data_IF_504686429416
#
_entry.id   IF_504686429416
#
_cell.length_a   1.000
_cell.length_b   1.000
_cell.length_c   1.000
_cell.angle_alpha   90.00
_cell.angle_beta   90.00
_cell.angle_gamma   90.00
#
_symmetry.space_group_name_H-M   'P 1'
#
loop_
_entity.id
_entity.type
_entity.pdbx_description
1 polymer ?
#
# COMPACT_ATOMS: atom_id res chain seq x y z
N UNK A 1 -25.23 -38.64 -38.03
CA UNK A 1 -23.43 -38.86 -37.22
C UNK A 1 -23.13 -37.72 -37.21
N UNK A 2 -23.10 -36.73 -38.28
CA UNK A 2 -21.86 -35.57 -38.54
C UNK A 2 -22.66 -34.34 -37.30
N UNK A 3 -23.52 -34.32 -36.64
CA UNK A 3 -24.11 -33.42 -36.11
C UNK A 3 -24.03 -33.29 -34.30
N UNK A 4 -23.20 -34.66 -34.26
CA UNK A 4 -22.88 -34.74 -32.78
C UNK A 4 -21.23 -34.45 -32.66
N UNK A 5 -20.75 -35.04 -33.73
CA UNK A 5 -19.29 -34.28 -33.70
C UNK A 5 -18.76 -32.92 -33.85
N UNK A 6 -19.67 -32.27 -34.47
CA UNK A 6 -19.50 -30.63 -34.51
C UNK A 6 -20.17 -30.26 -33.09
N UNK A 7 -20.81 -30.96 -32.22
CA UNK A 7 -21.33 -30.36 -30.98
C UNK A 7 -20.32 -30.70 -29.89
N UNK A 8 -19.57 -31.65 -29.99
CA UNK A 8 -18.13 -31.92 -28.85
C UNK A 8 -17.33 -30.98 -29.19
N UNK A 9 -17.15 -30.71 -30.49
CA UNK A 9 -16.03 -29.77 -30.59
C UNK A 9 -16.24 -28.34 -30.70
N UNK A 10 -17.22 -27.74 -30.56
CA UNK A 10 -17.80 -26.46 -30.40
C UNK A 10 -17.27 -26.41 -28.45
N UNK A 11 -18.19 -27.18 -27.60
CA UNK A 11 -18.31 -27.46 -26.44
C UNK A 11 -16.65 -27.44 -25.77
N UNK A 12 -16.05 -28.05 -26.36
CA UNK A 12 -14.47 -28.54 -26.16
C UNK A 12 -13.51 -27.36 -26.00
N UNK A 13 -13.64 -26.74 -27.38
CA UNK A 13 -13.26 -25.16 -27.69
C UNK A 13 -13.48 -24.05 -26.61
N UNK A 14 -14.31 -23.92 -26.90
CA UNK A 14 -15.25 -22.84 -25.49
C UNK A 14 -14.58 -22.78 -23.95
N UNK A 15 -14.54 -24.39 -23.51
CA UNK A 15 -13.97 -25.16 -22.44
C UNK A 15 -12.47 -24.59 -22.09
N UNK A 16 -11.76 -24.77 -23.49
CA UNK A 16 -10.66 -24.62 -23.43
C UNK A 16 -10.54 -23.53 -23.63
N UNK A 17 -11.19 -22.04 -24.37
CA UNK A 17 -11.03 -20.84 -24.29
C UNK A 17 -11.43 -19.93 -22.70
N UNK A 18 -12.54 -20.78 -21.93
CA UNK A 18 -12.58 -20.29 -20.81
C UNK A 18 -11.23 -20.67 -19.82
N UNK A 19 -10.63 -21.71 -20.07
CA UNK A 19 -9.68 -22.36 -18.75
C UNK A 19 -8.37 -21.33 -19.50
N UNK A 20 -8.57 -20.67 -20.45
CA UNK A 20 -7.14 -19.95 -21.12
C UNK A 20 -6.93 -18.23 -20.60
N UNK A 21 -8.31 -17.97 -20.35
CA UNK A 21 -8.73 -16.85 -19.57
C UNK A 21 -9.03 -16.82 -18.18
N UNK A 22 -8.55 -17.78 -17.70
CA UNK A 22 -7.89 -17.85 -16.31
C UNK A 22 -6.63 -17.83 -15.80
N UNK A 23 -5.91 -17.55 -17.04
CA UNK A 23 -4.23 -17.38 -16.80
C UNK A 23 -4.09 -15.79 -16.44
N UNK A 24 -4.59 -16.11 -14.97
CA UNK A 24 -3.80 -15.02 -14.25
C UNK A 24 -2.52 -14.84 -14.68
N UNK A 25 -2.06 -13.75 -15.12
CA UNK A 25 -0.40 -13.17 -15.47
C UNK A 25 -0.02 -13.47 -14.51
N UNK A 26 0.95 -14.72 -13.83
CA UNK A 26 2.32 -14.43 -13.04
C UNK A 26 3.00 -13.09 -12.55
N UNK A 27 2.86 -12.30 -11.74
CA UNK A 27 3.36 -11.26 -11.69
C UNK A 27 4.82 -11.63 -11.33
N UNK A 28 5.68 -10.92 -12.07
CA UNK A 28 7.18 -11.07 -12.20
C UNK A 28 8.25 -10.99 -11.01
N UNK A 29 8.97 -11.03 -10.54
CA UNK A 29 10.08 -10.36 -9.90
C UNK A 29 10.50 -9.10 -10.71
N UNK A 30 10.72 -8.32 -9.82
CA UNK A 30 11.14 -7.32 -10.59
C UNK A 30 12.80 -7.29 -10.66
N UNK A 31 13.56 -6.73 -11.81
CA UNK A 31 15.15 -6.82 -11.64
C UNK A 31 15.65 -6.22 -10.18
N UNK A 32 16.90 -7.33 -10.11
CA UNK A 32 17.74 -7.11 -9.25
C UNK A 32 17.90 -5.63 -8.63
N UNK A 33 18.30 -5.00 -9.43
CA UNK A 33 18.45 -3.10 -10.10
C UNK A 33 16.96 -2.37 -9.31
N UNK A 34 16.17 -3.17 -9.86
CA UNK A 34 14.87 -1.93 -9.54
C UNK A 34 14.45 -2.64 -7.78
N UNK A 35 14.29 -4.07 -7.73
CA UNK A 35 14.59 -4.40 -6.24
C UNK A 35 15.41 -3.34 -5.24
N UNK A 36 16.96 -3.48 -5.93
CA UNK A 36 17.49 -2.90 -4.82
C UNK A 36 17.57 -1.57 -4.98
N UNK A 37 16.96 -0.73 -5.54
CA UNK A 37 16.60 0.59 -5.63
C UNK A 37 15.68 0.97 -4.96
N UNK A 38 14.29 0.31 -4.87
CA UNK A 38 13.24 0.61 -4.25
C UNK A 38 13.27 0.54 -2.89
N UNK A 39 14.49 -0.98 -2.57
CA UNK A 39 14.63 -1.18 -1.12
C UNK A 39 15.27 0.31 -0.55
N UNK A 40 16.15 0.62 -1.36
CA UNK A 40 16.95 1.79 -0.72
C UNK A 40 15.98 2.88 -0.33
N UNK A 41 15.24 3.23 -1.29
CA UNK A 41 14.68 4.90 -1.19
C UNK A 41 13.53 4.33 -0.24
N UNK A 42 12.67 2.99 0.37
CA UNK A 42 11.97 2.76 1.23
C UNK A 42 12.47 2.76 2.41
N UNK A 43 14.10 2.25 2.92
CA UNK A 43 15.23 2.25 4.02
C UNK A 43 15.77 4.00 3.82
N UNK A 44 15.67 4.58 3.16
CA UNK A 44 16.37 5.79 3.14
C UNK A 44 15.47 6.78 4.38
N UNK A 45 16.12 6.89 5.41
CA UNK A 45 15.96 7.25 6.59
C UNK A 45 15.84 9.34 6.33
N UNK A 46 16.20 9.62 5.49
CA UNK A 46 16.02 10.87 4.79
C UNK A 46 14.62 11.59 4.40
N UNK A 47 13.93 9.74 3.26
CA UNK A 47 12.22 10.20 3.14
C UNK A 47 11.87 11.31 3.93
N UNK A 48 11.68 10.45 5.74
CA UNK A 48 10.48 11.03 6.79
C UNK A 48 11.50 11.62 7.86
N UNK A 49 13.01 12.71 7.57
CA UNK A 49 13.44 13.38 8.42
C UNK A 49 12.73 14.62 8.85
N UNK A 50 11.92 15.03 7.85
CA UNK A 50 11.07 16.01 8.18
C UNK A 50 9.91 16.26 8.99
N UNK A 51 9.69 14.67 8.99
CA UNK A 51 8.54 13.99 9.55
C UNK A 51 9.28 14.04 11.50
N UNK A 52 8.13 14.96 12.49
CA UNK A 52 8.44 14.94 13.55
C UNK A 52 7.38 13.81 14.43
N UNK A 53 6.85 12.68 14.66
CA UNK A 53 6.93 11.78 15.38
C UNK A 53 7.25 11.42 16.77
N UNK A 54 6.20 12.16 18.17
CA UNK A 54 6.65 11.65 19.32
C UNK A 54 6.52 10.49 19.28
N UNK A 55 7.32 9.13 19.44
CA UNK A 55 6.88 8.37 20.18
C UNK A 55 7.92 8.26 21.20
N UNK A 56 6.14 7.99 21.97
CA UNK A 56 6.77 7.97 23.51
C UNK A 56 7.84 8.92 24.18
N UNK A 57 7.82 10.41 23.64
CA UNK A 57 8.60 11.09 24.24
C UNK A 57 10.15 11.47 23.55
N UNK A 58 10.60 10.47 22.69
CA UNK A 58 11.52 10.51 21.98
C UNK A 58 11.36 10.91 20.52
N UNK A 59 12.20 11.50 19.84
CA UNK A 59 11.69 11.57 18.58
C UNK A 59 12.17 10.49 18.00
N UNK A 60 11.10 9.72 17.26
CA UNK A 60 11.76 8.46 16.62
C UNK A 60 11.98 8.17 15.17
N UNK A 61 13.42 8.53 14.60
CA UNK A 61 13.54 8.45 12.95
C UNK A 61 12.97 7.12 12.22
N UNK A 62 11.76 7.38 11.48
CA UNK A 62 11.76 6.58 10.82
C UNK A 62 12.98 6.32 10.09
N UNK A 63 13.42 4.51 9.86
CA UNK A 63 14.55 3.86 9.20
C UNK A 63 14.07 3.62 8.14
N UNK A 64 12.90 3.04 8.21
CA UNK A 64 11.97 2.50 6.90
C UNK A 64 10.48 3.02 7.02
N UNK A 65 10.22 2.71 5.35
CA UNK A 65 8.93 3.51 5.43
C UNK A 65 7.79 2.54 6.30
N UNK A 66 8.40 1.24 6.39
CA UNK A 66 7.41 0.17 7.37
C UNK A 66 7.12 0.07 8.74
N UNK A 67 8.00 1.12 9.07
CA UNK A 67 8.37 1.14 10.28
C UNK A 67 6.87 1.97 11.34
N UNK A 68 6.50 2.68 10.04
CA UNK A 68 5.40 3.77 10.83
C UNK A 68 4.10 2.62 10.68
N UNK A 69 3.96 1.18 11.04
CA UNK A 69 2.92 0.36 10.87
C UNK A 69 3.30 -0.40 12.40
N UNK A 70 4.18 0.04 13.04
CA UNK A 70 4.22 0.01 14.52
C UNK A 70 4.03 0.99 15.50
N UNK A 71 3.43 2.15 14.71
CA UNK A 71 3.55 3.23 15.63
C UNK A 71 2.36 2.61 16.33
N UNK A 72 2.32 3.45 18.16
CA UNK A 72 1.27 3.37 18.67
C UNK A 72 0.24 4.28 17.75
N UNK A 73 -1.43 4.06 18.07
CA UNK A 73 -2.29 4.68 17.30
C UNK A 73 -2.09 6.18 17.47
N UNK A 74 -2.07 6.60 18.85
CA UNK A 74 -1.92 8.08 18.77
C UNK A 74 -0.31 8.84 17.70
N UNK A 75 0.43 7.74 17.52
CA UNK A 75 1.53 8.31 17.19
C UNK A 75 1.36 8.23 15.14
N UNK A 76 0.77 7.13 15.06
CA UNK A 76 0.32 6.82 13.70
C UNK A 76 -0.67 7.82 13.48
N UNK A 77 -1.52 8.52 14.14
CA UNK A 77 -2.53 9.58 14.12
C UNK A 77 -1.77 10.64 13.76
N UNK A 78 -0.52 11.19 14.72
CA UNK A 78 0.27 12.04 14.46
C UNK A 78 0.92 12.44 13.06
N UNK A 79 1.18 11.20 12.55
CA UNK A 79 2.00 10.76 11.41
C UNK A 79 0.92 11.29 10.17
N UNK A 80 -0.46 10.55 9.95
CA UNK A 80 -1.09 10.76 9.36
C UNK A 80 -1.69 11.83 8.90
N UNK A 81 -1.67 13.07 9.92
CA UNK A 81 -2.04 14.33 10.01
C UNK A 81 -1.18 15.38 9.67
N UNK A 82 0.20 14.49 9.46
CA UNK A 82 1.12 15.87 9.10
C UNK A 82 1.50 15.49 7.75
N UNK A 83 1.03 16.66 6.80
CA UNK A 83 1.72 17.20 5.79
C UNK A 83 2.87 16.34 5.60
N UNK A 84 4.04 17.18 6.10
CA UNK A 84 4.92 16.47 5.98
C UNK A 84 5.75 14.57 5.74
N UNK A 85 4.93 14.15 6.67
CA UNK A 85 4.90 12.70 6.23
C UNK A 85 3.97 11.89 5.49
N UNK A 86 3.23 12.74 5.23
CA UNK A 86 2.18 12.39 3.81
C UNK A 86 2.80 12.46 2.90
N UNK A 87 3.07 13.79 2.15
CA UNK A 87 3.86 13.86 0.67
C UNK A 87 4.60 12.87 0.58
N UNK A 88 5.62 12.19 1.17
CA UNK A 88 6.60 11.61 0.68
C UNK A 88 5.68 10.10 0.27
N UNK A 89 5.31 9.73 1.27
CA UNK A 89 4.14 8.18 0.57
C UNK A 89 3.15 8.28 -0.84
N UNK A 90 2.50 9.87 -0.88
CA UNK A 90 2.25 10.43 -2.07
C UNK A 90 3.29 10.40 -2.75
N UNK A 91 4.50 10.41 -3.04
CA UNK A 91 5.42 10.61 -3.76
C UNK A 91 6.01 8.63 -4.38
N UNK A 92 5.94 8.00 -3.48
CA UNK A 92 6.34 6.78 -3.80
C UNK A 92 5.40 6.58 -4.49
N UNK A 93 3.96 6.31 -3.98
CA UNK A 93 2.60 5.44 -4.69
C UNK A 93 2.54 6.15 -6.18
N UNK A 94 3.31 7.13 -6.21
CA UNK A 94 3.85 7.21 -8.22
C UNK A 94 4.83 6.61 -8.49
N UNK A 95 5.65 6.42 -7.50
CA UNK A 95 7.29 5.98 -8.39
C UNK A 95 7.45 4.33 -7.78
N UNK A 96 6.99 3.98 -7.30
CA UNK A 96 7.01 2.45 -7.22
C UNK A 96 6.55 1.53 -8.22
N UNK A 97 7.06 0.37 -8.50
CA UNK A 97 6.62 -0.67 -9.82
C UNK A 97 5.79 -1.15 -9.41
N UNK A 98 4.75 -1.18 -10.46
CA UNK A 98 3.33 -1.67 -10.44
C UNK A 98 3.06 -2.82 -11.11
N UNK A 99 4.02 -3.34 -11.68
CA UNK A 99 3.69 -4.62 -12.94
C UNK A 99 4.67 -5.70 -12.24
N UNK A 100 5.79 -5.66 -10.99
CA UNK A 100 6.01 -6.40 -10.51
C UNK A 100 6.17 -6.36 -8.99
N UNK A 101 6.91 -7.86 -8.24
CA UNK A 101 7.25 -7.70 -7.28
C UNK A 101 8.48 -7.45 -7.11
N UNK A 102 8.69 -6.69 -5.67
CA UNK A 102 9.80 -6.40 -5.64
C UNK A 102 10.37 -7.18 -4.64
N UNK A 103 11.55 -7.58 -4.75
CA UNK A 103 12.36 -8.66 -3.51
C UNK A 103 13.28 -7.39 -2.20
N UNK A 104 11.88 -7.69 -1.28
CA UNK A 104 12.33 -6.61 -0.25
C UNK A 104 12.20 -7.42 1.47
N UNK A 105 13.56 -7.41 2.04
CA UNK A 105 13.43 -7.94 3.24
C UNK A 105 13.62 -9.50 3.52
N UNK A 106 13.67 -10.12 1.97
CA UNK A 106 14.03 -11.51 1.58
C UNK A 106 12.85 -12.26 1.12
N UNK A 107 11.75 -11.52 1.02
CA UNK A 107 10.67 -11.69 0.22
C UNK A 107 9.74 -10.84 -1.11
N UNK A 108 9.36 -11.73 -2.01
CA UNK A 108 8.73 -10.82 -3.35
C UNK A 108 7.21 -10.20 -2.63
N UNK A 109 7.48 -9.11 -2.49
CA UNK A 109 6.23 -8.03 -2.09
C UNK A 109 5.83 -7.05 -3.33
N UNK A 110 4.49 -6.78 -3.08
CA UNK A 110 4.01 -5.80 -4.05
C UNK A 110 3.67 -4.47 -3.71
N UNK A 111 5.43 -3.81 -3.24
CA UNK A 111 5.35 -2.47 -2.35
C UNK A 111 4.47 -1.18 -3.09
N UNK A 112 4.15 -1.38 -4.14
CA UNK A 112 3.12 -0.30 -4.22
C UNK A 112 1.56 -0.56 -4.03
N UNK A 113 1.13 -1.32 -3.85
CA UNK A 113 -0.12 -1.89 -2.99
C UNK A 113 0.19 -1.48 -1.52
N UNK A 114 1.66 -2.01 -1.07
CA UNK A 114 1.59 -1.90 0.36
C UNK A 114 1.42 -0.42 0.42
N UNK A 115 2.13 0.32 -0.16
CA UNK A 115 2.44 1.89 -0.12
C UNK A 115 0.61 2.58 0.17
N UNK A 116 0.07 1.68 -0.83
CA UNK A 116 -1.62 2.31 -0.68
C UNK A 116 -2.22 2.30 0.38
N UNK A 117 -1.97 0.95 0.52
CA UNK A 117 -2.71 0.09 1.82
C UNK A 117 -2.11 1.15 3.10
N UNK A 118 -1.12 1.67 3.14
CA UNK A 118 -0.46 3.00 4.11
C UNK A 118 -1.59 4.03 4.14
N UNK A 119 -1.48 4.65 3.01
CA UNK A 119 -1.82 6.02 2.44
C UNK A 119 -3.58 5.85 2.67
N UNK A 120 -4.06 4.77 2.63
CA UNK A 120 -5.64 4.08 3.32
C UNK A 120 -5.75 4.08 4.46
N UNK A 121 -4.85 3.53 5.53
CA UNK A 121 -4.92 3.46 6.63
C UNK A 121 -5.23 4.70 6.85
N UNK A 122 -4.31 5.70 6.52
CA UNK A 122 -3.64 7.17 6.98
C UNK A 122 -5.06 7.70 6.62
N UNK A 123 -5.88 7.81 5.79
CA UNK A 123 -7.29 8.43 5.43
C UNK A 123 -8.16 7.68 6.23
N UNK A 124 -8.13 6.61 6.84
CA UNK A 124 -9.14 5.94 7.81
C UNK A 124 -8.92 6.69 8.88
N UNK A 125 -7.62 6.90 9.42
CA UNK A 125 -7.45 7.15 10.99
C UNK A 125 -7.75 8.71 10.96
N UNK A 126 -7.33 9.70 10.30
CA UNK A 126 -7.65 11.17 10.01
C UNK A 126 -9.35 11.36 9.88
N UNK A 127 -9.66 10.33 9.14
CA UNK A 127 -11.36 10.95 8.70
C UNK A 127 -12.14 10.31 10.14
N UNK A 128 -11.79 9.24 11.25
CA UNK A 128 -12.66 8.80 12.38
C UNK A 128 -12.01 9.99 13.80
N UNK A 129 -10.70 10.72 13.35
CA UNK A 129 -10.58 11.13 14.31
C UNK A 129 -11.06 12.95 13.86
N UNK A 130 -11.04 13.54 12.71
CA UNK A 130 -12.14 14.42 12.20
C UNK A 130 -13.59 14.45 12.71
N UNK A 131 -14.09 13.28 12.47
CA UNK A 131 -15.37 13.09 13.17
C UNK A 131 -15.37 13.12 14.34
N UNK A 132 -14.66 12.87 15.17
CA UNK A 132 -15.06 12.56 17.20
C UNK A 132 -14.16 14.50 17.16
N UNK A 133 -13.51 15.17 16.90
CA UNK A 133 -12.96 16.24 17.13
C UNK A 133 -14.69 17.22 17.12
N UNK A 134 -15.47 17.28 15.57
CA UNK A 134 -16.55 17.52 15.23
C UNK A 134 -17.62 17.42 16.33
N UNK A 135 -17.67 15.64 16.95
CA UNK A 135 -19.06 15.62 18.02
C UNK A 135 -18.17 16.59 19.34
N UNK A 136 -17.09 16.38 19.54
CA UNK A 136 -16.83 17.28 20.93
C UNK A 136 -17.22 18.64 20.74
N UNK A 137 -16.71 19.35 19.19
CA UNK A 137 -17.06 20.66 19.38
C UNK A 137 -18.55 20.85 19.50
N UNK A 138 -19.92 20.06 18.79
CA UNK A 138 -21.12 20.06 18.96
C UNK A 138 -21.23 20.22 20.09
N UNK A 139 -20.89 19.37 21.29
CA UNK A 139 -21.31 19.36 22.60
C UNK A 139 -21.10 20.52 23.22
N UNK A 140 -19.89 20.88 22.72
CA UNK A 140 -19.45 22.01 24.01
C UNK A 140 -20.07 23.05 23.48
N UNK A 141 -20.43 23.68 22.16
CA UNK A 141 -21.07 24.60 21.86
C UNK A 141 -22.84 24.51 22.37
N UNK A 142 -23.50 23.43 22.50
CA UNK A 142 -24.78 23.01 23.05
C UNK A 142 -24.71 23.10 24.98
N UNK A 143 -24.05 22.67 25.12
CA UNK A 143 -23.99 22.99 26.79
C UNK A 143 -24.11 24.06 27.24
#
# INVERSE_FOLDING_TARGET
MMHHFVFTSAATILLLLYLFARTGFAIELCSPVVSHLVKNTLDNGRLFSSCSVNKSRRRVRVSSLFDVLDFPERDFLVFCRSPECTKPIQTLLHAMPTRCLVTYCGSARNISEEISMLADKCAVATRAADKTDEEYLYKYFLD
#
